data_IF_234753488850
#
_entry.id   IF_234753488850
#
_cell.length_a   1.000
_cell.length_b   1.000
_cell.length_c   1.000
_cell.angle_alpha   90.00
_cell.angle_beta   90.00
_cell.angle_gamma   90.00
#
_symmetry.space_group_name_H-M   'P 1'
#
loop_
_entity.id
_entity.type
_entity.pdbx_description
1 polymer ?
#
# COMPACT_ATOMS: atom_id res chain seq x y z
N UNK A 1 -2.22 -61.71 6.21
CA UNK A 1 -3.44 -60.54 6.37
C UNK A 1 -3.62 -59.63 7.24
N UNK A 2 -2.56 -59.29 8.06
CA UNK A 2 -2.12 -58.34 9.44
C UNK A 2 -1.53 -57.11 8.25
N UNK A 3 -0.67 -57.70 8.17
CA UNK A 3 0.41 -56.63 6.90
C UNK A 3 -0.44 -55.32 6.42
N UNK A 4 -1.46 -56.26 5.34
CA UNK A 4 -2.25 -55.18 4.49
C UNK A 4 -3.06 -54.01 5.33
N UNK A 5 -3.79 -54.26 6.63
CA UNK A 5 -4.51 -53.84 7.36
C UNK A 5 -3.59 -52.82 7.80
N UNK A 6 -2.65 -52.77 8.61
CA UNK A 6 -1.26 -51.88 8.77
C UNK A 6 -0.75 -51.01 7.43
N UNK A 7 -1.08 -51.62 6.56
CA UNK A 7 -0.54 -50.42 5.32
C UNK A 7 -1.60 -49.71 5.16
N UNK A 8 -2.72 -49.81 4.82
CA UNK A 8 -3.79 -48.90 4.74
C UNK A 8 -4.32 -48.04 6.05
N UNK A 9 -3.84 -48.33 6.84
CA UNK A 9 -3.66 -47.55 8.37
C UNK A 9 -2.48 -46.00 7.91
N UNK A 10 -1.42 -46.59 7.77
CA UNK A 10 -0.45 -45.98 7.19
C UNK A 10 -0.64 -44.95 6.61
N UNK A 11 -1.49 -45.62 5.08
CA UNK A 11 -1.28 -44.76 3.95
C UNK A 11 -2.34 -43.59 4.54
N UNK A 12 -3.21 -43.77 5.33
CA UNK A 12 -4.49 -43.19 5.63
C UNK A 12 -4.05 -41.74 6.74
N UNK A 13 -2.67 -42.13 7.41
CA UNK A 13 -2.68 -41.23 8.33
C UNK A 13 -1.85 -40.34 7.85
N UNK A 14 -0.84 -40.81 6.46
CA UNK A 14 -0.08 -39.91 5.95
C UNK A 14 -0.66 -38.65 4.99
N UNK A 15 -1.93 -39.34 4.42
CA UNK A 15 -3.18 -38.34 3.36
C UNK A 15 -3.48 -37.24 4.70
N UNK A 16 -3.70 -37.47 5.74
CA UNK A 16 -4.59 -36.46 6.75
C UNK A 16 -3.18 -35.26 6.84
N UNK A 17 -2.00 -36.05 7.55
CA UNK A 17 -0.89 -35.15 7.57
C UNK A 17 -0.76 -33.61 6.21
N UNK A 18 -0.83 -34.17 5.14
CA UNK A 18 -0.64 -33.94 4.05
C UNK A 18 -1.85 -32.61 4.02
N UNK A 19 -3.30 -32.99 4.20
CA UNK A 19 -4.31 -32.20 4.75
C UNK A 19 -4.50 -31.26 5.55
N UNK A 20 -3.80 -31.54 6.36
CA UNK A 20 -3.75 -30.65 7.62
C UNK A 20 -2.27 -29.22 7.00
N UNK A 21 -1.61 -29.86 6.76
CA UNK A 21 -0.33 -28.57 5.94
C UNK A 21 -1.39 -27.89 4.90
N UNK A 22 -1.78 -28.39 4.07
CA UNK A 22 -2.46 -27.28 2.60
C UNK A 22 -3.38 -26.57 3.52
N UNK A 23 -4.06 -26.58 5.12
CA UNK A 23 -4.82 -25.41 5.47
C UNK A 23 -4.57 -24.27 5.92
N UNK A 24 -2.91 -24.32 5.79
CA UNK A 24 -2.05 -23.13 6.55
C UNK A 24 -1.85 -22.01 5.49
N UNK A 25 -2.60 -22.37 4.05
CA UNK A 25 -2.26 -20.82 3.43
C UNK A 25 -3.05 -19.54 4.12
N UNK A 26 -2.15 -18.82 4.40
CA UNK A 26 -2.10 -17.58 4.66
C UNK A 26 -2.52 -16.71 3.40
N UNK A 27 -3.64 -15.90 3.53
CA UNK A 27 -3.97 -15.22 2.83
C UNK A 27 -3.14 -14.23 2.65
N UNK A 28 -2.44 -14.06 1.29
CA UNK A 28 -1.34 -12.55 1.17
C UNK A 28 -2.06 -10.74 1.78
N UNK A 29 -1.89 -10.49 2.84
CA UNK A 29 -2.01 -9.25 3.37
C UNK A 29 -2.23 -8.27 2.48
N UNK A 30 -3.06 -7.37 1.99
CA UNK A 30 -2.92 -6.66 0.76
C UNK A 30 -2.20 -5.50 1.30
N UNK A 31 -0.75 -5.02 0.50
CA UNK A 31 0.10 -4.28 0.54
C UNK A 31 -0.06 -2.89 1.27
N UNK A 32 0.15 -2.17 1.59
CA UNK A 32 0.00 -0.60 2.24
C UNK A 32 -0.89 0.19 1.11
N UNK A 33 -2.29 0.67 1.15
CA UNK A 33 -2.63 1.27 0.00
C UNK A 33 -2.64 2.73 0.02
N UNK A 34 -2.13 3.77 -0.45
CA UNK A 34 -1.60 4.66 -0.92
C UNK A 34 -2.80 5.33 -1.18
N UNK A 35 -3.59 5.91 -0.27
CA UNK A 35 -5.00 6.66 -0.69
C UNK A 35 -6.32 5.53 -1.27
N UNK A 36 -7.29 6.38 -0.70
CA UNK A 36 -8.22 5.75 -1.44
C UNK A 36 -9.23 4.77 -0.40
N UNK A 37 -9.93 5.35 0.40
CA UNK A 37 -10.83 4.04 0.82
C UNK A 37 -10.48 3.57 2.47
N UNK A 38 -8.98 4.10 2.86
CA UNK A 38 -8.60 3.76 4.43
C UNK A 38 -8.82 5.22 5.28
N UNK A 39 -9.85 4.96 6.04
CA UNK A 39 -9.61 6.23 7.20
C UNK A 39 -8.98 6.10 8.42
N UNK A 40 -8.41 7.15 8.70
CA UNK A 40 -6.88 7.47 9.97
C UNK A 40 -7.61 8.13 11.23
N UNK A 41 -8.26 7.46 11.84
CA UNK A 41 -8.31 8.14 12.90
C UNK A 41 -7.25 9.28 13.74
N UNK A 42 -6.41 9.23 13.62
CA UNK A 42 -5.19 9.99 13.96
C UNK A 42 -4.72 11.07 12.36
N UNK A 43 -4.77 12.28 13.27
CA UNK A 43 -4.75 13.27 12.09
C UNK A 43 -2.97 12.96 11.44
N UNK A 44 -2.85 13.31 10.62
CA UNK A 44 -1.51 13.87 9.70
C UNK A 44 -0.55 14.91 10.70
N UNK A 45 0.80 14.30 10.56
CA UNK A 45 1.62 15.60 10.88
C UNK A 45 1.46 16.69 9.65
N UNK A 46 1.71 17.97 9.97
CA UNK A 46 2.33 19.10 9.34
C UNK A 46 2.90 18.60 8.16
N UNK A 47 2.64 18.89 6.79
CA UNK A 47 3.94 18.71 5.77
C UNK A 47 5.17 19.03 6.09
N UNK A 48 5.85 18.28 5.72
CA UNK A 48 7.68 18.67 5.78
C UNK A 48 7.66 19.67 4.52
N UNK A 49 8.79 21.02 5.41
CA UNK A 49 8.89 21.36 3.96
C UNK A 49 10.47 21.13 3.54
N UNK A 50 10.69 20.83 1.95
CA UNK A 50 11.30 20.08 1.24
C UNK A 50 12.09 21.32 0.51
N UNK A 51 13.16 21.08 0.85
CA UNK A 51 14.37 22.00 -0.45
C UNK A 51 14.56 21.66 -1.66
N UNK A 52 14.52 21.54 -2.78
CA UNK A 52 14.54 20.73 -3.96
C UNK A 52 15.29 21.12 -5.15
N UNK A 53 15.63 22.56 -4.96
CA UNK A 53 16.70 23.81 -6.10
C UNK A 53 15.98 24.08 -7.20
N UNK A 54 16.84 23.44 -8.62
CA UNK A 54 16.21 23.65 -9.75
C UNK A 54 16.11 22.44 -10.52
N UNK A 55 14.98 22.59 -11.67
CA UNK A 55 14.67 21.33 -12.01
C UNK A 55 15.47 21.14 -13.05
N UNK A 56 16.15 20.13 -13.35
CA UNK A 56 16.80 19.19 -13.87
C UNK A 56 16.63 19.28 -15.17
N UNK A 57 15.48 19.51 -15.64
CA UNK A 57 15.07 19.74 -17.06
C UNK A 57 14.01 20.65 -17.52
N UNK A 58 13.96 21.61 -18.47
CA UNK A 58 13.18 22.68 -18.85
C UNK A 58 11.59 22.22 -18.41
N UNK A 59 10.16 22.65 -18.06
CA UNK A 59 9.38 22.37 -17.93
C UNK A 59 8.99 21.40 -16.80
N UNK A 60 10.23 20.60 -16.31
CA UNK A 60 9.77 19.81 -14.84
C UNK A 60 9.36 20.93 -13.61
N UNK A 61 8.13 19.69 -13.00
CA UNK A 61 7.66 20.54 -11.81
C UNK A 61 7.75 19.50 -10.26
N UNK A 62 8.17 20.20 -9.68
CA UNK A 62 7.96 19.51 -7.66
C UNK A 62 6.66 18.17 -7.73
N UNK A 63 7.11 17.35 -7.83
CA UNK A 63 5.97 16.63 -7.13
C UNK A 63 6.31 16.26 -5.56
N UNK A 64 5.00 17.52 -5.00
CA UNK A 64 5.53 17.57 -3.16
C UNK A 64 5.35 16.14 -2.45
N UNK A 65 6.46 15.67 -1.33
CA UNK A 65 6.00 14.97 -0.95
C UNK A 65 4.67 15.02 -0.02
N UNK A 66 4.12 14.10 0.73
CA UNK A 66 3.87 13.93 1.36
C UNK A 66 3.55 12.47 2.42
N UNK A 67 2.42 12.56 3.82
CA UNK A 67 2.50 11.62 4.65
C UNK A 67 1.85 10.45 3.71
N UNK A 68 1.86 9.64 4.25
CA UNK A 68 1.56 7.93 3.66
C UNK A 68 1.25 7.07 4.88
N UNK A 69 0.40 6.47 5.14
CA UNK A 69 -0.40 5.87 6.72
C UNK A 69 0.24 4.46 6.00
N UNK A 70 1.02 3.85 7.23
CA UNK A 70 1.77 2.51 6.75
C UNK A 70 2.00 1.44 8.37
N UNK A 71 1.59 0.39 8.42
CA UNK A 71 1.76 -0.60 9.45
C UNK A 71 2.41 0.12 10.62
N UNK A 72 3.51 1.26 10.14
CA UNK A 72 3.99 1.49 11.37
C UNK A 72 3.81 3.26 12.06
N UNK A 73 2.57 3.61 11.44
CA UNK A 73 2.02 4.81 11.35
C UNK A 73 2.16 5.24 10.13
N UNK A 74 2.30 6.94 10.18
CA UNK A 74 2.94 7.80 9.34
C UNK A 74 4.25 7.93 9.22
N UNK A 75 4.33 8.15 7.79
CA UNK A 75 5.78 8.08 7.08
C UNK A 75 5.67 8.94 5.91
N UNK A 76 7.16 10.00 5.86
CA UNK A 76 6.85 10.68 5.26
C UNK A 76 7.22 9.96 3.26
N UNK A 77 6.77 9.88 2.69
CA UNK A 77 7.44 9.91 1.10
C UNK A 77 8.01 11.11 0.15
N UNK A 78 8.99 11.41 0.13
CA UNK A 78 9.65 12.26 -0.27
C UNK A 78 9.39 13.01 -1.73
N UNK A 79 8.85 14.05 -1.84
CA UNK A 79 8.76 14.87 -3.50
C UNK A 79 10.10 14.20 -3.68
N UNK A 80 9.65 14.66 -5.73
CA UNK A 80 10.93 14.66 -6.68
C UNK A 80 10.35 15.26 -7.81
N UNK A 81 11.60 15.60 -8.73
CA UNK A 81 10.89 15.80 -10.13
C UNK A 81 9.65 15.26 -10.84
N UNK A 82 9.53 15.68 -11.46
CA UNK A 82 8.93 14.80 -12.59
C UNK A 82 8.58 15.50 -13.90
N UNK A 83 8.62 15.16 -14.60
CA UNK A 83 8.02 15.60 -16.41
C UNK A 83 6.44 16.10 -16.01
N UNK A 84 6.37 17.28 -17.02
CA UNK A 84 5.08 17.14 -17.25
C UNK A 84 4.18 16.30 -18.28
N UNK A 85 2.48 16.04 -18.07
CA UNK A 85 2.11 15.61 -18.73
C UNK A 85 1.26 16.87 -19.94
N UNK A 86 1.28 15.98 -20.72
CA UNK A 86 0.40 17.36 -22.06
C UNK A 86 -1.06 16.96 -21.48
N UNK A 87 -2.01 18.24 -21.72
CA UNK A 87 -3.17 17.85 -21.49
C UNK A 87 -3.55 17.67 -19.81
N UNK A 88 -2.46 17.18 -18.74
CA UNK A 88 -3.20 17.01 -17.77
C UNK A 88 -2.01 18.00 -16.78
N UNK A 89 -3.01 18.05 -15.69
CA UNK A 89 -2.08 18.64 -13.94
C UNK A 89 -2.07 17.44 -13.20
N UNK A 90 -1.08 17.98 -12.51
CA UNK A 90 -0.86 17.07 -11.01
C UNK A 90 -2.29 17.65 -10.44
N UNK A 91 -2.66 16.39 -9.27
CA UNK A 91 -3.11 16.65 -8.35
C UNK A 91 -2.60 16.24 -6.83
N UNK A 92 -1.53 17.00 -6.38
CA UNK A 92 -1.32 16.47 -4.94
C UNK A 92 -2.10 15.80 -4.27
N UNK A 93 -1.26 15.14 -3.38
CA UNK A 93 -1.60 14.44 -2.03
C UNK A 93 -2.04 14.55 -1.09
N UNK A 94 -3.39 14.54 -1.09
CA UNK A 94 -3.28 15.55 0.62
C UNK A 94 -4.70 14.91 1.95
N UNK A 95 -4.50 15.26 2.99
CA UNK A 95 -5.29 14.33 3.78
C UNK A 95 -6.34 15.16 3.87
N UNK A 96 -7.48 14.28 3.72
CA UNK A 96 -9.06 15.31 4.61
C UNK A 96 -9.73 14.99 5.36
N UNK A 97 -10.12 15.56 6.05
CA UNK A 97 -10.60 14.86 7.20
C UNK A 97 -12.19 14.92 7.33
N UNK A 98 -12.81 13.70 6.98
CA UNK A 98 -14.58 13.52 7.38
C UNK A 98 -15.08 12.52 8.31
N UNK A 99 -16.05 12.48 8.24
CA UNK A 99 -16.72 12.10 8.96
C UNK A 99 -16.52 10.72 10.09
N UNK A 100 -15.70 9.95 9.48
CA UNK A 100 -15.04 8.58 9.88
C UNK A 100 -13.40 8.80 10.24
N UNK A 101 -12.57 10.23 10.19
CA UNK A 101 -11.49 10.38 10.28
C UNK A 101 -10.73 10.65 8.95
N UNK A 102 -9.63 10.83 9.13
CA UNK A 102 -8.84 11.29 7.90
C UNK A 102 -8.26 10.12 6.66
N UNK A 103 -8.58 10.67 5.64
CA UNK A 103 -8.45 9.94 4.52
C UNK A 103 -7.53 10.80 3.19
N UNK A 104 -6.96 10.47 2.84
CA UNK A 104 -5.49 10.91 1.33
C UNK A 104 -6.84 10.61 0.26
N UNK A 105 -6.33 11.92 -0.61
CA UNK A 105 -7.53 12.14 -1.99
C UNK A 105 -5.86 12.89 -2.56
N UNK A 106 -6.39 12.72 -4.13
CA UNK A 106 -5.13 13.49 -4.94
C UNK A 106 -4.46 12.33 -5.09
N UNK A 107 -2.88 13.05 -5.46
CA UNK A 107 -2.24 12.11 -6.51
C UNK A 107 -2.20 11.45 -7.57
N UNK A 108 -2.73 12.18 -8.27
CA UNK A 108 -3.00 11.80 -9.46
C UNK A 108 -3.49 12.96 -11.01
N UNK A 109 -3.21 12.53 -12.13
CA UNK A 109 -2.95 13.24 -13.05
C UNK A 109 -4.90 13.48 -13.42
N UNK A 110 -5.07 14.73 -13.62
CA UNK A 110 -6.57 15.23 -14.05
C UNK A 110 -6.26 16.09 -15.42
N UNK A 111 -7.32 15.73 -16.25
CA UNK A 111 -7.04 16.65 -17.39
C UNK A 111 -7.35 17.80 -17.00
N UNK A 112 -7.09 19.20 -18.01
CA UNK A 112 -7.24 20.43 -17.87
C UNK A 112 -8.31 20.90 -18.64
#
# INVERSE_FOLDING_TARGET
MTRVVSRARNAAIVLGLAAALGGCIVAPVPGPYYGGGAYVAVAPPAPRVEYYGVAPYPGYFWMGGFWRWGPGGYAWAPGHWAAPRAGFRWVPNHWVRGGHGWHMTGGRWARR
#
